data_IF_851719739987
#
_entry.id   IF_851719739987
#
_cell.length_a   1.000
_cell.length_b   1.000
_cell.length_c   1.000
_cell.angle_alpha   90.00
_cell.angle_beta   90.00
_cell.angle_gamma   90.00
#
_symmetry.space_group_name_H-M   'P 1'
#
loop_
_entity.id
_entity.type
_entity.pdbx_description
1 polymer ?
#
# COMPACT_ATOMS: atom_id res chain seq x y z
N UNK A 1 2.63 10.41 15.41
CA UNK A 1 2.60 11.25 14.46
C UNK A 1 1.17 11.81 14.12
N UNK A 2 0.79 12.77 14.31
CA UNK A 2 -0.58 13.13 13.86
C UNK A 2 -0.25 14.05 12.57
N UNK A 3 -0.37 13.45 11.35
CA UNK A 3 -0.74 13.61 9.96
C UNK A 3 -1.79 14.52 9.83
N UNK A 4 -0.95 16.31 10.11
CA UNK A 4 -2.08 17.34 9.61
C UNK A 4 -2.42 17.18 7.57
N UNK A 5 -3.38 17.36 7.45
CA UNK A 5 -3.24 17.88 5.89
C UNK A 5 -2.68 19.34 5.81
N UNK A 6 -2.09 19.55 6.27
CA UNK A 6 -0.81 20.97 6.71
C UNK A 6 0.38 20.03 5.94
N UNK A 7 0.79 18.99 5.94
CA UNK A 7 1.94 19.08 5.46
C UNK A 7 1.83 18.85 4.09
N UNK A 8 1.25 18.58 3.32
CA UNK A 8 1.21 18.50 1.64
C UNK A 8 1.24 17.12 1.62
N UNK A 9 1.57 16.22 2.35
CA UNK A 9 1.51 14.82 1.88
C UNK A 9 0.53 13.77 1.90
N UNK A 10 -0.71 14.55 2.08
CA UNK A 10 -2.50 13.91 1.97
C UNK A 10 -2.91 14.39 0.65
N UNK A 11 -2.84 13.52 0.00
CA UNK A 11 -3.64 13.48 -1.80
C UNK A 11 -4.86 13.07 -1.67
N UNK A 12 -5.88 14.62 -1.77
CA UNK A 12 -7.26 13.25 -1.32
C UNK A 12 -7.74 12.72 -2.69
N UNK A 13 -6.98 12.80 -3.53
CA UNK A 13 -7.85 11.47 -5.09
C UNK A 13 -6.99 10.39 -4.45
N UNK A 14 -5.96 9.85 -3.61
CA UNK A 14 -5.71 8.58 -3.39
C UNK A 14 -6.50 8.20 -1.89
N UNK A 15 -8.15 8.60 -2.37
CA UNK A 15 -8.94 7.39 -0.93
C UNK A 15 -9.74 5.91 -1.57
N UNK A 16 -9.87 5.81 -0.76
CA UNK A 16 -10.89 4.48 -0.56
C UNK A 16 -11.80 4.80 0.63
N UNK A 17 -12.88 3.82 0.53
CA UNK A 17 -13.96 3.97 1.57
C UNK A 17 -13.40 3.45 2.57
N UNK A 18 -14.03 4.09 4.16
CA UNK A 18 -13.41 3.74 5.38
C UNK A 18 -14.36 2.65 5.74
N UNK A 19 -13.76 1.40 6.40
CA UNK A 19 -14.36 0.00 6.41
C UNK A 19 -15.17 0.26 7.89
N UNK A 20 -14.55 0.99 8.52
CA UNK A 20 -15.23 0.98 10.06
C UNK A 20 -16.37 2.35 10.18
N UNK A 21 -16.60 3.42 9.18
CA UNK A 21 -17.77 4.55 9.22
C UNK A 21 -17.82 4.62 7.98
N UNK A 22 -19.36 4.12 7.54
CA UNK A 22 -19.91 4.41 6.18
C UNK A 22 -20.36 5.50 5.50
N UNK A 23 -19.79 5.97 4.45
CA UNK A 23 -19.74 7.36 4.24
C UNK A 23 -18.49 8.64 4.31
N UNK A 24 -17.44 7.56 5.05
CA UNK A 24 -16.24 8.52 5.31
C UNK A 24 -14.65 7.81 4.15
N UNK A 25 -13.57 8.37 4.15
CA UNK A 25 -12.89 7.99 3.17
C UNK A 25 -11.31 7.62 4.39
N UNK A 26 -10.60 7.07 3.83
CA UNK A 26 -9.24 6.26 4.12
C UNK A 26 -8.80 6.89 2.78
N UNK A 27 -7.13 7.62 2.97
CA UNK A 27 -6.17 8.23 2.66
C UNK A 27 -4.75 7.23 2.20
N UNK A 28 -4.17 7.17 1.44
CA UNK A 28 -2.85 6.37 1.13
C UNK A 28 -2.07 7.83 1.11
N UNK A 29 -1.23 7.61 1.92
CA UNK A 29 0.13 8.72 1.65
C UNK A 29 1.09 8.28 1.65
N UNK A 30 2.25 9.28 0.54
CA UNK A 30 3.94 8.60 0.64
C UNK A 30 4.36 8.77 2.57
N UNK A 31 5.26 7.26 2.67
CA UNK A 31 5.92 7.27 4.03
C UNK A 31 6.91 6.50 3.30
N UNK A 32 8.02 7.59 4.52
CA UNK A 32 9.71 7.53 3.91
C UNK A 32 9.87 6.01 5.14
N UNK A 33 9.09 4.81 5.53
CA UNK A 33 9.49 4.14 6.35
C UNK A 33 8.67 2.28 6.33
N UNK A 34 8.95 1.52 5.61
CA UNK A 34 7.76 0.89 5.64
C UNK A 34 8.54 -0.27 6.22
N UNK A 35 8.01 -0.84 7.25
CA UNK A 35 8.54 -1.67 8.39
C UNK A 35 7.79 -3.30 7.89
N UNK A 36 6.63 -2.89 7.16
CA UNK A 36 5.87 -3.45 6.41
C UNK A 36 5.50 -3.80 5.09
N UNK A 37 6.33 -5.17 4.65
CA UNK A 37 6.49 -4.83 2.58
C UNK A 37 4.79 -5.23 2.35
N UNK A 38 5.08 -4.63 1.13
CA UNK A 38 3.71 -4.69 0.23
C UNK A 38 2.33 -3.89 1.40
N UNK A 39 2.67 -3.39 2.81
CA UNK A 39 1.57 -2.86 3.05
C UNK A 39 1.72 -1.42 3.00
N UNK A 40 0.68 -0.73 2.40
CA UNK A 40 0.41 0.77 1.96
C UNK A 40 0.46 1.56 3.42
N UNK A 41 0.82 2.24 3.53
CA UNK A 41 0.03 3.23 5.15
C UNK A 41 -0.97 3.98 4.41
N UNK A 42 -1.70 4.07 5.49
CA UNK A 42 -3.09 4.78 5.36
C UNK A 42 -3.58 5.78 6.25
N UNK A 43 -4.48 6.48 6.13
CA UNK A 43 -4.91 7.28 7.58
C UNK A 43 -6.36 7.48 7.57
N UNK A 44 -7.39 7.32 8.16
CA UNK A 44 -8.01 7.38 8.83
C UNK A 44 -8.85 8.31 9.22
N UNK A 45 -9.46 9.65 8.41
CA UNK A 45 -9.72 10.60 8.92
C UNK A 45 -10.85 10.45 10.15
N UNK A 46 -11.61 9.80 9.83
CA UNK A 46 -12.64 9.43 11.69
C UNK A 46 -11.99 9.46 12.65
N UNK A 47 -11.41 8.25 12.52
CA UNK A 47 -10.06 8.04 14.22
C UNK A 47 -9.34 8.67 14.00
N UNK A 48 -8.70 9.25 13.31
CA UNK A 48 -7.55 10.42 13.41
C UNK A 48 -6.35 9.63 13.69
N UNK A 49 -5.92 8.18 13.02
CA UNK A 49 -4.97 7.66 12.85
C UNK A 49 -4.20 6.99 11.63
N UNK A 50 -3.50 6.70 11.69
CA UNK A 50 -2.67 5.63 10.72
C UNK A 50 -2.50 4.05 10.86
N UNK A 51 -2.68 3.90 9.80
CA UNK A 51 -2.50 2.05 9.36
C UNK A 51 -1.83 1.75 8.36
N UNK A 52 -2.14 0.36 8.23
CA UNK A 52 -1.27 -0.46 7.22
C UNK A 52 -2.24 -0.94 6.23
N UNK A 53 -2.22 -0.75 5.14
CA UNK A 53 -3.29 -1.41 3.99
C UNK A 53 -2.95 -2.04 2.95
N UNK A 54 -3.11 -3.57 2.64
CA UNK A 54 -2.49 -4.22 1.61
C UNK A 54 -3.41 -4.04 0.21
N UNK A 55 -2.89 -4.44 -1.16
CA UNK A 55 -3.61 -4.32 -2.17
C UNK A 55 -4.92 -5.03 -2.20
N UNK A 56 -5.14 -6.05 -1.85
CA UNK A 56 -6.47 -7.24 -1.11
C UNK A 56 -7.27 -6.60 -0.22
N UNK A 57 -6.88 -5.40 0.05
CA UNK A 57 -7.90 -5.06 1.31
C UNK A 57 -8.03 -3.54 0.52
N UNK A 58 -8.37 -3.05 -0.33
CA UNK A 58 -8.92 -2.11 -1.35
C UNK A 58 -9.77 -2.57 -2.20
N UNK A 59 -10.84 -1.98 -2.34
CA UNK A 59 -12.04 -2.22 -3.07
C UNK A 59 -11.75 -2.24 -4.93
N UNK A 60 -11.64 -3.44 -5.62
CA UNK A 60 -11.78 -3.01 -6.94
C UNK A 60 -11.71 -2.07 -7.69
N UNK A 61 -13.21 -1.32 -6.84
CA UNK A 61 -13.88 -0.26 -7.57
C UNK A 61 -13.38 1.14 -7.27
N UNK A 62 -12.03 1.33 -6.31
CA UNK A 62 -10.72 2.23 -5.83
C UNK A 62 -11.26 3.42 -6.87
N UNK A 63 -10.53 4.46 -6.46
CA UNK A 63 -10.20 5.44 -7.76
C UNK A 63 -8.96 4.98 -8.50
N UNK A 64 -8.65 5.75 -9.37
CA UNK A 64 -7.61 5.22 -10.93
C UNK A 64 -6.45 5.83 -9.76
N UNK A 65 -6.72 6.68 -9.66
CA UNK A 65 -5.55 7.25 -8.95
C UNK A 65 -4.98 6.92 -7.46
N UNK A 66 -5.71 5.98 -6.70
CA UNK A 66 -5.77 5.33 -5.58
C UNK A 66 -4.67 3.78 -6.37
N UNK A 67 -5.43 3.29 -7.03
CA UNK A 67 -5.05 1.60 -7.95
C UNK A 67 -3.71 1.93 -8.64
N UNK A 68 -3.27 3.31 -9.13
CA UNK A 68 -2.29 3.26 -10.01
C UNK A 68 -0.99 3.93 -8.83
N UNK A 69 -1.58 4.57 -8.09
CA UNK A 69 -0.53 4.40 -6.95
C UNK A 69 -0.41 3.57 -6.06
N UNK A 70 -0.90 2.66 -5.91
CA UNK A 70 -0.77 1.25 -5.29
C UNK A 70 0.23 0.22 -5.84
N UNK A 71 -0.17 0.55 -7.54
CA UNK A 71 0.69 -0.45 -8.29
C UNK A 71 2.16 0.19 -8.26
N UNK A 72 2.05 1.42 -8.49
CA UNK A 72 3.90 2.01 -8.13
C UNK A 72 3.96 1.97 -7.16
N UNK A 73 3.47 2.06 -5.74
CA UNK A 73 4.03 2.05 -4.74
C UNK A 73 4.72 0.34 -4.19
N UNK A 74 3.85 -1.33 -5.05
CA UNK A 74 4.55 -2.18 -5.30
C UNK A 74 5.79 -2.27 -5.95
N UNK A 75 5.55 -1.91 -6.84
CA UNK A 75 6.65 -2.26 -7.86
C UNK A 75 7.69 -1.26 -7.37
N UNK A 76 8.17 -0.03 -6.43
CA UNK A 76 9.26 0.29 -5.47
C UNK A 76 9.43 0.05 -4.51
N UNK A 77 8.19 -1.34 -4.52
CA UNK A 77 8.64 -2.24 -2.71
C UNK A 77 9.13 -3.53 -2.60
N UNK A 78 9.03 -3.86 -4.70
CA UNK A 78 9.63 -5.02 -5.16
C UNK A 78 11.43 -5.01 -4.53
N UNK A 79 11.35 -6.38 -3.85
CA UNK A 79 13.21 -6.46 -3.65
C UNK A 79 14.21 -6.27 -4.35
N UNK A 80 15.49 -5.84 -3.78
CA UNK A 80 16.65 -6.56 -5.09
C UNK A 80 16.82 -7.55 -5.12
N UNK A 81 17.56 -8.55 -6.37
CA UNK A 81 17.61 -9.67 -6.69
C UNK A 81 18.82 -9.83 -5.66
N UNK A 82 18.42 -11.30 -4.61
CA UNK A 82 19.33 -11.31 -4.11
C UNK A 82 20.71 -12.59 -4.98
N UNK A 83 21.50 -12.58 -4.58
CA UNK A 83 22.60 -13.06 -5.88
C UNK A 83 22.28 -15.05 -6.26
N UNK A 84 21.39 -15.48 -5.18
CA UNK A 84 21.61 -16.95 -5.43
C UNK A 84 19.87 -17.10 -5.84
N UNK A 85 19.08 -16.12 -6.16
CA UNK A 85 17.69 -16.61 -6.79
C UNK A 85 17.57 -16.61 -8.18
N UNK A 86 17.27 -17.73 -8.78
CA UNK A 86 17.42 -17.66 -10.08
C UNK A 86 16.05 -16.76 -10.65
N UNK A 87 16.11 -16.39 -11.79
CA UNK A 87 15.82 -15.19 -12.49
C UNK A 87 13.94 -15.71 -12.85
N UNK A 88 13.48 -16.79 -12.46
CA UNK A 88 12.17 -17.22 -12.99
C UNK A 88 11.29 -17.55 -11.73
N UNK A 89 11.94 -17.93 -10.62
CA UNK A 89 11.85 -18.14 -9.11
C UNK A 89 11.17 -16.55 -8.85
N UNK A 90 12.38 -16.22 -9.03
CA UNK A 90 12.35 -14.35 -8.38
C UNK A 90 10.74 -13.87 -9.13
N UNK A 91 11.33 -13.74 -10.92
CA UNK A 91 9.71 -12.86 -11.49
C UNK A 91 8.13 -13.48 -11.34
N UNK A 92 8.24 -14.86 -10.94
CA UNK A 92 6.92 -16.02 -10.38
C UNK A 92 6.47 -14.77 -8.75
N UNK A 93 7.62 -15.02 -7.87
CA UNK A 93 6.88 -13.96 -6.81
C UNK A 93 7.02 -12.68 -6.91
N UNK A 94 7.68 -12.19 -8.00
CA UNK A 94 7.18 -10.65 -8.19
C UNK A 94 5.74 -10.06 -8.79
N UNK A 95 5.53 -11.12 -9.25
CA UNK A 95 4.27 -11.12 -10.02
C UNK A 95 2.80 -11.30 -9.03
N UNK A 96 3.24 -12.38 -8.17
CA UNK A 96 2.23 -12.89 -6.83
C UNK A 96 2.24 -11.26 -6.19
N UNK A 97 3.36 -11.23 -5.83
CA UNK A 97 3.61 -9.66 -4.82
C UNK A 97 3.01 -8.04 -5.60
N UNK A 98 3.22 -8.08 -6.86
CA UNK A 98 2.61 -6.95 -7.79
C UNK A 98 0.88 -7.15 -7.01
N UNK A 99 0.50 -8.37 -8.01
CA UNK A 99 -1.20 -8.52 -7.71
C UNK A 99 -1.79 -8.77 -6.46
N UNK A 100 -1.33 -9.02 -5.09
CA UNK A 100 -1.88 -9.24 -4.18
C UNK A 100 -1.03 -8.40 -2.84
N UNK A 101 -0.06 -7.81 -3.31
CA UNK A 101 0.70 -6.74 -1.76
C UNK A 101 1.23 -7.91 -1.03
N UNK A 102 1.37 -9.19 -1.12
CA UNK A 102 1.88 -10.24 -0.11
C UNK A 102 3.00 -10.24 -0.67
N UNK A 103 4.36 -10.48 -0.03
CA UNK A 103 5.52 -11.28 0.02
C UNK A 103 5.86 -12.78 0.30
N UNK A 104 5.62 -13.80 -0.26
CA UNK A 104 6.01 -15.08 0.41
C UNK A 104 7.19 -15.33 0.86
N UNK A 105 8.02 -14.56 0.66
CA UNK A 105 9.37 -14.70 1.24
C UNK A 105 9.65 -14.25 2.82
N UNK A 106 8.51 -13.50 3.29
CA UNK A 106 8.89 -13.20 4.47
C UNK A 106 8.92 -14.27 6.13
N UNK A 107 9.95 -14.80 6.76
CA UNK A 107 9.55 -15.80 7.73
C UNK A 107 8.20 -15.11 8.54
N UNK A 108 7.49 -15.30 9.07
CA UNK A 108 6.36 -14.85 10.38
C UNK A 108 7.18 -14.49 10.92
#
# INVERSE_FOLDING_TARGET
MQLDQRSGDLDPELWFPCSEHEGSRDILYPSSGNTFRGRMPAWCEHKQVSFRVSLSELPDDAPAATRLWARGFLAGSVPPLDDDTDLATRQQEADEFLTTGVWSGTPK
#
